data_IF_591997473667
#
_entry.id   IF_591997473667
#
_cell.length_a   1.000
_cell.length_b   1.000
_cell.length_c   1.000
_cell.angle_alpha   90.00
_cell.angle_beta   90.00
_cell.angle_gamma   90.00
#
_symmetry.space_group_name_H-M   'P 1'
#
loop_
_entity.id
_entity.type
_entity.pdbx_description
1 polymer ?
#
# COMPACT_ATOMS: atom_id res chain seq x y z
N UNK A 1 -10.64 5.11 3.62
CA UNK A 1 -9.56 4.12 4.05
C UNK A 1 -9.75 2.66 3.24
N UNK A 2 -8.22 1.84 3.09
CA UNK A 2 -8.50 0.99 2.50
C UNK A 2 -7.36 0.12 2.52
N UNK A 3 -6.92 -0.84 3.27
CA UNK A 3 -6.78 -2.20 3.41
C UNK A 3 -6.20 -1.56 4.71
N UNK A 4 -5.65 -2.41 5.76
CA UNK A 4 -5.21 -2.40 7.13
C UNK A 4 -4.17 -3.19 7.45
N UNK A 5 -3.82 -3.31 8.74
CA UNK A 5 -2.76 -4.16 9.51
C UNK A 5 -3.00 -4.91 10.91
N UNK A 6 -3.09 -5.78 11.19
CA UNK A 6 -2.79 -6.44 12.43
C UNK A 6 -1.97 -6.41 12.95
N UNK A 7 -1.88 -5.36 14.21
CA UNK A 7 -0.28 -5.40 14.60
C UNK A 7 -0.05 -6.48 15.27
N UNK A 8 1.24 -6.77 16.44
CA UNK A 8 1.72 -7.76 16.75
C UNK A 8 1.24 -7.89 18.28
N UNK A 9 0.99 -6.36 18.77
CA UNK A 9 0.09 -6.62 20.03
C UNK A 9 -1.45 -6.42 19.93
N UNK A 10 -2.19 -6.85 19.20
CA UNK A 10 -3.74 -6.86 19.14
C UNK A 10 -4.40 -5.53 18.75
N UNK A 11 -3.68 -4.38 18.27
CA UNK A 11 -4.75 -3.76 17.56
C UNK A 11 -5.05 -3.87 16.12
N UNK A 12 -5.70 -2.92 15.52
CA UNK A 12 -5.88 -2.63 13.94
C UNK A 12 -5.66 -1.16 13.51
N UNK A 13 -4.99 -1.35 12.18
CA UNK A 13 -4.32 -0.31 11.79
C UNK A 13 -5.06 -0.17 10.36
N UNK A 14 -5.79 0.93 10.59
CA UNK A 14 -6.57 1.16 9.09
C UNK A 14 -5.92 2.55 8.05
N UNK A 15 -5.91 1.83 6.84
CA UNK A 15 -5.22 2.91 5.87
C UNK A 15 -5.74 4.08 5.88
N UNK A 16 -5.38 5.20 5.67
CA UNK A 16 -5.96 6.32 4.76
C UNK A 16 -5.36 6.49 3.33
N UNK A 17 -5.75 6.19 2.15
CA UNK A 17 -5.27 6.15 1.05
C UNK A 17 -5.89 7.43 -0.07
N UNK A 18 -6.71 7.48 -0.04
CA UNK A 18 -7.33 8.40 -1.22
C UNK A 18 -8.04 9.43 -0.55
N UNK A 19 -7.79 10.08 0.42
CA UNK A 19 -7.82 11.23 1.36
C UNK A 19 -7.64 12.22 0.63
N UNK A 20 -6.50 12.55 -0.28
CA UNK A 20 -6.07 13.78 -1.50
C UNK A 20 -8.06 14.10 -1.49
N UNK A 21 -8.24 13.19 -2.55
CA UNK A 21 -9.65 13.07 -3.44
C UNK A 21 -10.96 13.84 -2.87
N UNK A 22 -10.74 13.94 -1.22
CA UNK A 22 -11.91 14.89 -0.31
C UNK A 22 -11.62 16.24 -0.61
N UNK A 23 -10.56 17.04 -1.02
CA UNK A 23 -10.24 17.98 -0.39
C UNK A 23 -9.78 18.81 -1.63
N UNK A 24 -10.67 20.36 -1.93
CA UNK A 24 -10.14 21.43 -2.32
C UNK A 24 -9.68 22.16 -2.23
N UNK A 25 -8.78 22.86 -2.79
CA UNK A 25 -7.91 24.27 -2.98
C UNK A 25 -7.91 25.01 -3.79
N UNK A 26 -8.69 26.07 -4.11
CA UNK A 26 -9.32 26.64 -5.35
C UNK A 26 -7.87 27.79 -5.40
N UNK A 27 -6.83 27.79 -4.78
CA UNK A 27 -5.68 28.64 -4.34
C UNK A 27 -4.70 28.83 -5.53
N UNK A 28 -4.30 29.91 -5.98
CA UNK A 28 -3.57 30.11 -7.06
C UNK A 28 -1.93 29.30 -7.06
N UNK A 29 -1.43 29.58 -5.58
CA UNK A 29 -0.50 29.04 -4.60
C UNK A 29 -0.85 28.04 -3.25
N UNK A 30 -0.54 26.60 -4.02
CA UNK A 30 -1.44 25.76 -3.24
C UNK A 30 0.18 25.59 -2.02
N UNK A 31 0.04 24.85 -1.26
CA UNK A 31 1.51 24.76 -0.07
C UNK A 31 1.95 23.39 -0.45
N UNK A 32 3.07 23.13 -0.70
CA UNK A 32 4.48 22.09 -0.94
C UNK A 32 3.01 20.56 -0.77
N UNK A 33 2.90 20.12 0.43
CA UNK A 33 2.05 19.27 1.37
C UNK A 33 0.77 18.78 0.66
N UNK A 34 0.35 20.04 -0.06
CA UNK A 34 -1.23 19.76 -0.67
C UNK A 34 -0.48 19.29 -2.23
N UNK A 35 -0.03 19.93 -3.12
CA UNK A 35 0.39 19.94 -4.63
C UNK A 35 1.08 19.04 -4.75
N UNK A 36 1.96 18.14 -3.55
CA UNK A 36 2.82 16.90 -3.84
C UNK A 36 1.81 15.75 -3.99
N UNK A 37 0.79 15.92 -3.47
CA UNK A 37 -0.42 14.72 -2.99
C UNK A 37 -1.33 14.87 -4.52
N UNK A 38 -1.57 15.97 -4.95
CA UNK A 38 -2.45 16.50 -5.99
C UNK A 38 -4.10 16.53 -5.57
N UNK A 39 -3.64 17.63 -4.26
CA UNK A 39 -5.26 18.43 -3.88
C UNK A 39 -5.40 19.35 -4.59
N UNK A 40 -6.76 19.23 -5.54
CA UNK A 40 -7.02 20.17 -6.36
C UNK A 40 -7.70 21.23 -6.42
N UNK A 41 -8.20 21.76 -7.27
CA UNK A 41 -9.73 23.09 -6.86
C UNK A 41 -10.49 22.52 -6.45
N UNK A 42 -11.20 21.07 -6.98
CA UNK A 42 -12.25 20.86 -6.89
C UNK A 42 -11.93 19.14 -6.07
N UNK A 43 -13.10 18.36 -5.53
CA UNK A 43 -13.02 17.37 -4.89
C UNK A 43 -13.51 16.17 -5.53
N UNK A 44 -13.20 14.99 -5.63
CA UNK A 44 -13.48 14.07 -6.67
C UNK A 44 -14.54 13.42 -6.37
N UNK A 45 -15.19 14.07 -4.52
CA UNK A 45 -16.68 13.59 -4.10
C UNK A 45 -17.36 14.63 -4.13
N UNK A 46 -17.31 15.70 -4.37
CA UNK A 46 -17.90 16.85 -4.19
C UNK A 46 -18.48 17.09 -2.87
N UNK A 47 -17.75 16.75 -2.00
CA UNK A 47 -17.88 16.99 0.15
C UNK A 47 -17.89 18.25 0.30
N UNK A 48 -17.50 19.36 -0.09
CA UNK A 48 -17.07 20.70 -0.02
C UNK A 48 -18.00 21.59 -0.35
N UNK A 49 -19.10 20.59 -1.12
CA UNK A 49 -20.59 21.20 -2.02
C UNK A 49 -21.62 20.75 -0.50
N UNK A 50 -21.59 19.87 -0.11
CA UNK A 50 -22.72 18.78 0.66
C UNK A 50 -23.11 19.71 1.40
N UNK A 51 -24.75 20.03 1.26
CA UNK A 51 -24.93 20.99 3.32
C UNK A 51 -25.11 20.21 4.27
N UNK A 52 -24.78 20.69 5.54
CA UNK A 52 -24.47 19.81 6.80
C UNK A 52 -24.45 21.40 7.92
N UNK A 53 -24.89 20.74 8.94
CA UNK A 53 -24.32 21.17 10.31
C UNK A 53 -23.00 21.40 10.59
N UNK A 54 -22.56 23.17 11.28
CA UNK A 54 -21.37 23.31 11.60
C UNK A 54 -20.49 23.70 10.41
N UNK A 55 -19.35 22.72 10.57
CA UNK A 55 -18.29 22.68 9.93
C UNK A 55 -18.37 21.19 9.43
N UNK A 56 -19.00 20.60 9.49
CA UNK A 56 -19.18 18.82 9.15
C UNK A 56 -18.25 18.56 7.34
N UNK A 57 -18.85 19.77 6.71
CA UNK A 57 -18.59 19.47 5.53
C UNK A 57 -17.15 20.41 4.91
N UNK A 58 -17.69 21.86 5.33
CA UNK A 58 -17.10 22.88 4.86
C UNK A 58 -15.15 22.74 5.03
N UNK A 59 -14.82 22.37 6.39
CA UNK A 59 -13.86 21.39 6.49
C UNK A 59 -13.04 20.82 5.27
N UNK A 60 -13.75 20.44 4.25
CA UNK A 60 -13.22 19.54 2.67
C UNK A 60 -12.80 20.82 2.06
N UNK A 61 -12.96 22.06 2.40
CA UNK A 61 -12.40 23.37 1.14
C UNK A 61 -11.09 23.80 2.21
N UNK A 62 -10.20 23.42 1.59
CA UNK A 62 -8.79 24.18 2.57
C UNK A 62 -8.13 25.09 2.20
N UNK A 63 -8.95 25.62 1.09
CA UNK A 63 -8.60 27.07 0.35
C UNK A 63 -8.66 28.29 1.62
N UNK A 64 -7.40 29.09 1.83
CA UNK A 64 -7.16 29.64 2.65
C UNK A 64 -8.06 31.37 2.25
N UNK A 65 -8.87 31.25 3.42
CA UNK A 65 -10.22 32.49 3.33
C UNK A 65 -9.89 33.28 4.20
N UNK A 66 -9.35 32.98 5.49
CA UNK A 66 -8.94 33.89 6.29
C UNK A 66 -7.59 34.67 6.58
N UNK A 67 -7.44 35.58 7.50
CA UNK A 67 -5.92 35.77 7.82
C UNK A 67 -4.89 34.75 8.54
N UNK A 68 -5.66 34.06 9.48
CA UNK A 68 -5.05 33.09 9.78
C UNK A 68 -5.56 31.70 9.91
N UNK A 69 -4.65 31.00 10.25
CA UNK A 69 -5.07 29.47 9.87
C UNK A 69 -5.67 28.61 10.95
N UNK A 70 -5.97 29.73 12.08
CA UNK A 70 -7.12 29.23 13.26
C UNK A 70 -8.38 29.45 12.83
N UNK A 71 -8.65 30.48 11.64
CA UNK A 71 -9.82 30.81 11.12
C UNK A 71 -10.42 30.44 10.02
N UNK A 72 -9.58 28.93 9.24
CA UNK A 72 -9.94 28.46 7.90
C UNK A 72 -9.32 27.21 8.70
N UNK A 73 -9.71 25.84 7.02
CA UNK A 73 -9.40 25.56 7.02
C UNK A 73 -8.15 24.64 6.20
N UNK A 74 -7.62 25.48 6.25
CA UNK A 74 -6.44 25.15 5.58
C UNK A 74 -5.36 24.66 5.61
N UNK A 75 -5.10 23.69 6.65
CA UNK A 75 -4.38 22.99 7.36
C UNK A 75 -4.70 21.56 7.37
N UNK A 76 -6.38 21.09 7.20
CA UNK A 76 -7.30 20.04 7.43
C UNK A 76 -6.32 18.93 6.69
N UNK A 77 -6.36 19.16 5.42
CA UNK A 77 -5.86 17.77 4.71
C UNK A 77 -4.47 17.46 5.61
N UNK A 78 -4.06 18.46 6.25
CA UNK A 78 -2.43 17.95 6.55
C UNK A 78 -2.64 16.49 7.78
N UNK A 79 -3.51 16.87 7.94
CA UNK A 79 -4.21 15.91 9.35
C UNK A 79 -4.69 14.26 8.90
N UNK A 80 -4.67 14.18 7.04
CA UNK A 80 -5.24 12.81 6.88
C UNK A 80 -3.93 12.31 5.82
N UNK A 81 -4.24 10.99 5.65
CA UNK A 81 -2.39 10.45 5.23
C UNK A 81 -2.18 9.71 5.95
N UNK A 82 -2.20 9.16 7.14
CA UNK A 82 -1.55 8.37 8.19
C UNK A 82 -2.03 6.88 8.34
N UNK A 83 -1.70 5.96 8.82
CA UNK A 83 -1.94 4.73 9.42
C UNK A 83 -2.93 4.79 10.66
N UNK A 84 -4.31 4.70 11.14
CA UNK A 84 -4.97 5.11 12.26
C UNK A 84 -4.77 3.74 13.33
N UNK A 85 -4.28 3.44 14.11
CA UNK A 85 -4.82 2.41 14.89
C UNK A 85 -6.13 2.66 15.75
N UNK A 86 -6.44 2.02 15.50
CA UNK A 86 -7.97 1.40 17.04
C UNK A 86 -7.29 -0.24 17.47
N UNK A 87 -8.10 0.27 18.89
CA UNK A 87 -7.82 -1.29 19.72
C UNK A 87 -9.45 -1.39 19.57
N UNK A 88 -9.86 -2.78 19.04
CA UNK A 88 -10.78 -3.33 18.48
C UNK A 88 -11.72 -3.90 20.52
N UNK A 89 -10.91 -3.83 21.46
CA UNK A 89 -10.91 -4.78 23.03
C UNK A 89 -11.26 -3.42 23.43
N UNK A 90 -11.18 -1.85 23.28
CA UNK A 90 -11.03 -0.84 24.35
C UNK A 90 -12.03 0.00 23.30
N UNK A 91 -13.18 -0.07 23.25
CA UNK A 91 -14.25 0.74 22.32
C UNK A 91 -14.37 2.14 22.53
N UNK A 92 -14.15 2.48 24.02
CA UNK A 92 -13.76 3.83 24.25
C UNK A 92 -12.38 4.52 24.04
N UNK A 93 -11.55 4.28 23.66
CA UNK A 93 -10.63 4.30 23.18
C UNK A 93 -10.69 5.18 22.19
N UNK A 94 -9.39 6.25 21.63
CA UNK A 94 -9.89 7.05 20.65
C UNK A 94 -8.82 6.81 19.64
N UNK A 95 -8.82 6.54 18.32
CA UNK A 95 -8.31 6.35 17.12
C UNK A 95 -7.07 6.87 17.30
N UNK A 96 -5.99 6.72 17.05
CA UNK A 96 -4.79 7.39 17.07
C UNK A 96 -3.62 7.25 15.65
N UNK A 97 -3.34 8.53 15.07
CA UNK A 97 -2.72 8.69 13.75
C UNK A 97 -1.14 8.28 14.31
N UNK A 98 -0.69 7.29 13.80
CA UNK A 98 0.80 7.05 13.64
C UNK A 98 1.73 7.98 12.45
N UNK A 99 1.87 9.36 12.83
CA UNK A 99 2.98 9.75 12.37
C UNK A 99 3.68 9.41 11.63
N UNK A 100 4.83 8.80 12.66
CA UNK A 100 6.35 8.30 12.51
C UNK A 100 6.09 6.98 11.06
N UNK A 101 4.89 6.90 10.71
CA UNK A 101 5.08 6.10 9.37
C UNK A 101 4.88 6.81 8.31
N UNK A 102 5.16 7.93 8.41
CA UNK A 102 5.17 8.88 7.25
C UNK A 102 3.33 9.48 6.60
N UNK A 103 3.38 10.45 5.73
CA UNK A 103 2.28 10.65 5.22
C UNK A 103 1.93 10.52 3.82
N UNK A 104 0.97 9.66 3.11
CA UNK A 104 1.15 9.02 1.54
C UNK A 104 -0.26 8.52 1.53
N UNK A 105 -0.57 7.90 0.19
CA UNK A 105 -1.54 6.89 -0.06
C UNK A 105 -1.61 5.65 0.92
N UNK A 106 -1.26 5.81 2.03
CA UNK A 106 -1.52 4.02 2.60
C UNK A 106 -2.21 3.30 2.21
N UNK A 107 -1.93 2.62 1.32
CA UNK A 107 -2.98 1.12 0.80
C UNK A 107 -3.47 0.30 2.24
N UNK A 108 -1.80 0.01 2.82
CA UNK A 108 -2.18 -0.99 4.04
C UNK A 108 -0.66 -0.85 4.39
N UNK A 109 -0.80 -1.77 5.70
CA UNK A 109 0.56 -1.95 6.47
C UNK A 109 0.67 -3.57 6.74
N UNK A 110 2.13 -3.83 6.96
CA UNK A 110 2.43 -5.27 7.03
C UNK A 110 3.53 -5.35 8.28
N UNK A 111 3.39 -6.11 9.31
CA UNK A 111 4.40 -6.28 10.05
C UNK A 111 5.49 -7.38 9.36
N UNK A 112 6.77 -7.08 9.92
CA UNK A 112 7.55 -8.24 9.76
C UNK A 112 7.25 -9.44 10.58
N UNK A 113 7.94 -10.61 10.99
CA UNK A 113 7.85 -11.20 12.35
C UNK A 113 8.53 -10.70 13.32
N UNK A 114 8.08 -10.45 14.71
CA UNK A 114 8.57 -9.66 15.52
C UNK A 114 9.57 -10.82 16.57
N UNK A 115 10.50 -10.04 16.92
CA UNK A 115 11.15 -10.71 18.51
C UNK A 115 11.29 -10.31 19.42
N UNK A 116 11.74 -10.96 20.61
CA UNK A 116 11.77 -10.14 21.68
C UNK A 116 13.26 -9.49 21.83
N UNK A 117 12.84 -8.58 22.34
CA UNK A 117 14.21 -7.57 22.06
C UNK A 117 14.72 -6.66 20.69
N UNK A 118 14.26 -7.29 19.99
CA UNK A 118 14.77 -6.61 18.73
C UNK A 118 13.50 -5.38 18.15
N UNK A 119 13.67 -4.47 17.34
CA UNK A 119 13.33 -3.34 16.66
C UNK A 119 11.52 -4.00 15.97
N UNK A 120 10.48 -3.59 15.94
CA UNK A 120 9.73 -3.71 15.15
C UNK A 120 9.90 -3.19 14.15
N UNK A 121 9.77 -4.16 12.95
CA UNK A 121 9.59 -3.48 11.21
C UNK A 121 8.29 -3.81 10.63
N UNK A 122 7.71 -2.70 9.81
CA UNK A 122 6.97 -2.70 9.02
C UNK A 122 6.97 -1.88 7.71
N UNK A 123 6.58 -2.19 6.59
CA UNK A 123 6.15 -1.97 4.99
C UNK A 123 4.95 -1.20 4.95
N UNK A 124 4.85 -0.60 4.15
CA UNK A 124 3.97 0.12 3.33
C UNK A 124 3.46 0.47 1.67
N UNK A 125 2.74 0.25 1.14
CA UNK A 125 2.82 0.73 -0.48
C UNK A 125 2.07 2.29 0.21
N UNK A 126 2.47 2.89 -1.60
CA UNK A 126 1.83 4.24 -0.81
C UNK A 126 0.97 4.00 -3.12
N UNK A 127 -0.23 3.80 -2.89
CA UNK A 127 -1.01 3.46 -4.24
C UNK A 127 -1.38 4.64 -4.75
N UNK A 128 -0.27 5.00 -5.55
CA UNK A 128 -0.28 5.98 -7.00
C UNK A 128 0.60 5.69 -7.84
N UNK A 129 0.55 6.04 -9.04
CA UNK A 129 1.33 5.80 -10.33
C UNK A 129 2.86 6.56 -10.20
N UNK A 130 4.10 5.88 -9.49
CA UNK A 130 5.03 6.30 -9.18
C UNK A 130 5.69 6.68 -8.63
N UNK A 131 4.69 6.01 -7.48
CA UNK A 131 4.98 6.32 -5.97
C UNK A 131 5.90 5.10 -5.29
N UNK A 132 5.83 5.05 -3.97
CA UNK A 132 7.00 4.14 -3.30
C UNK A 132 6.72 3.27 -2.34
N UNK A 133 7.59 2.63 -1.89
CA UNK A 133 7.47 1.52 -1.13
C UNK A 133 8.47 1.21 0.38
N UNK A 134 7.58 2.27 1.03
CA UNK A 134 7.81 2.41 2.55
C UNK A 134 8.28 1.34 3.07
N UNK A 135 9.40 1.35 4.52
CA UNK A 135 10.00 0.46 5.73
C UNK A 135 9.64 1.34 6.69
N UNK A 136 8.87 1.18 8.04
CA UNK A 136 9.28 1.90 9.02
C UNK A 136 10.30 0.95 10.34
N UNK A 137 10.87 1.31 10.85
CA UNK A 137 12.04 0.44 12.19
C UNK A 137 11.96 1.53 13.23
N UNK A 138 11.60 0.64 13.91
CA UNK A 138 11.05 1.60 15.58
C UNK A 138 12.77 1.39 16.23
N UNK A 139 12.87 2.49 17.17
CA UNK A 139 13.42 2.88 18.00
C UNK A 139 13.76 2.25 19.03
N UNK A 140 12.51 1.59 19.78
CA UNK A 140 12.59 0.54 20.51
C UNK A 140 12.15 -0.75 20.32
N UNK A 141 12.76 -1.41 21.13
CA UNK A 141 12.76 -3.04 20.97
C UNK A 141 11.12 -3.69 21.49
N UNK A 142 10.92 -4.53 20.59
CA UNK A 142 9.32 -4.88 20.96
C UNK A 142 9.80 -6.12 22.37
N UNK A 143 8.71 -6.02 23.02
CA UNK A 143 8.67 -7.06 24.14
C UNK A 143 7.18 -6.73 24.61
N UNK A 144 6.81 -8.32 24.12
CA UNK A 144 5.19 -8.52 24.17
C UNK A 144 4.66 -8.69 25.20
N UNK A 145 4.99 -8.48 26.40
CA UNK A 145 4.78 -7.98 28.04
C UNK A 145 4.11 -6.66 28.31
N UNK A 146 4.63 -5.46 27.06
CA UNK A 146 4.83 -4.61 26.93
C UNK A 146 4.37 -3.80 25.74
N UNK A 147 3.80 -3.97 24.65
CA UNK A 147 3.81 -3.64 23.74
C UNK A 147 2.98 -3.27 22.96
N UNK A 148 2.60 -2.01 22.50
CA UNK A 148 1.94 -1.04 22.24
C UNK A 148 2.27 -0.45 21.33
N UNK A 149 0.81 0.72 20.92
CA UNK A 149 1.32 1.56 19.53
C UNK A 149 2.22 2.49 19.89
N UNK A 150 3.24 2.72 20.98
CA UNK A 150 4.09 3.49 21.43
C UNK A 150 5.52 3.08 20.00
N UNK A 151 5.53 2.01 20.02
CA UNK A 151 6.23 1.34 18.77
C UNK A 151 6.45 1.92 17.96
N UNK A 152 5.25 2.55 17.52
CA UNK A 152 5.00 3.47 16.16
C UNK A 152 5.52 4.88 16.56
N UNK A 153 5.06 5.41 17.44
CA UNK A 153 5.50 7.00 17.80
C UNK A 153 7.42 7.74 17.15
N UNK A 154 7.92 6.68 17.47
CA UNK A 154 10.01 6.10 17.40
C UNK A 154 10.03 5.62 16.71
N UNK A 155 10.81 5.92 15.50
CA UNK A 155 11.93 5.41 14.70
C UNK A 155 12.26 5.98 13.49
N UNK A 156 12.78 5.30 12.41
CA UNK A 156 13.15 5.80 11.57
C UNK A 156 12.23 5.13 10.05
N UNK A 157 11.60 5.80 9.46
CA UNK A 157 11.11 5.66 8.21
C UNK A 157 12.19 5.46 7.15
N UNK A 158 11.94 4.67 6.14
CA UNK A 158 13.00 4.86 4.83
C UNK A 158 12.13 4.40 3.68
N UNK A 159 13.04 4.51 2.16
CA UNK A 159 11.88 4.18 0.83
C UNK A 159 12.81 3.91 0.16
N UNK A 160 11.98 2.48 -0.44
CA UNK A 160 12.98 1.70 -1.22
C UNK A 160 14.09 2.55 -2.27
N UNK A 161 14.68 2.11 -2.97
CA UNK A 161 15.54 1.69 -4.08
C UNK A 161 15.75 0.54 -4.51
N UNK A 162 15.51 0.34 -5.37
CA UNK A 162 15.70 -1.16 -6.34
C UNK A 162 16.39 -0.60 -7.59
N UNK A 163 17.93 -1.48 -7.74
CA UNK A 163 19.14 -1.63 -8.21
C UNK A 163 18.78 -2.68 -9.65
N UNK A 164 19.33 -2.29 -10.49
CA UNK A 164 19.53 -3.40 -11.89
C UNK A 164 19.89 -4.25 -11.68
N UNK A 165 20.77 -4.95 -10.92
CA UNK A 165 21.53 -6.16 -10.84
C UNK A 165 20.85 -6.94 -9.54
N UNK A 166 19.58 -6.60 -8.71
CA UNK A 166 18.95 -7.05 -8.14
C UNK A 166 19.31 -6.65 -6.86
N UNK A 167 19.92 -6.17 -6.54
CA UNK A 167 20.10 -5.67 -4.65
C UNK A 167 19.55 -3.90 -4.84
N UNK A 168 19.21 -4.10 -3.91
CA UNK A 168 18.28 -3.02 -3.02
C UNK A 168 19.04 -2.24 -2.00
N UNK A 169 18.33 -1.19 -1.74
CA UNK A 169 18.73 -0.19 -0.47
C UNK A 169 17.54 0.76 0.52
N UNK A 170 17.38 0.35 1.44
CA UNK A 170 16.56 1.49 2.14
C UNK A 170 17.33 2.87 2.41
N UNK A 171 16.60 4.32 2.06
CA UNK A 171 16.80 5.28 2.30
C UNK A 171 16.72 5.88 3.07
N UNK A 172 17.09 6.37 4.57
CA UNK A 172 16.48 7.11 5.86
C UNK A 172 16.08 8.31 5.26
N UNK A 173 14.95 8.23 5.75
CA UNK A 173 14.23 9.67 5.68
C UNK A 173 14.61 10.23 6.77
N UNK A 174 15.46 10.58 7.33
CA UNK A 174 15.89 11.75 8.71
C UNK A 174 16.56 12.62 8.40
N UNK A 175 16.24 13.40 8.86
CA UNK A 175 17.60 14.63 9.13
C UNK A 175 18.80 14.40 10.49
N UNK A 176 18.61 13.25 11.04
CA UNK A 176 19.83 12.52 11.30
C UNK A 176 20.97 11.88 10.44
N UNK A 177 20.19 11.28 9.32
CA UNK A 177 21.22 10.87 7.96
C UNK A 177 22.08 11.63 7.10
N UNK A 178 23.61 11.80 7.51
CA UNK A 178 23.99 12.66 6.46
C UNK A 178 23.66 12.52 5.18
N UNK A 179 23.63 11.60 4.71
CA UNK A 179 23.54 11.20 3.55
C UNK A 179 21.97 11.88 2.87
N UNK A 180 21.23 11.87 3.21
CA UNK A 180 19.81 12.36 3.25
C UNK A 180 19.59 14.10 3.38
N UNK A 181 20.68 14.44 4.26
CA UNK A 181 20.66 16.27 4.46
C UNK A 181 21.52 16.67 3.31
N UNK A 182 22.60 15.92 2.75
CA UNK A 182 23.53 16.45 1.68
C UNK A 182 22.46 16.28 0.33
N UNK A 183 21.43 15.35 0.20
CA UNK A 183 20.09 15.44 -0.72
C UNK A 183 19.95 16.46 -0.50
N UNK A 184 19.13 16.55 0.53
CA UNK A 184 18.15 18.29 1.49
C UNK A 184 18.76 19.05 0.49
N UNK A 185 20.32 19.82 1.04
CA UNK A 185 21.20 21.02 0.64
C UNK A 185 20.95 20.44 -1.20
N UNK A 186 21.17 19.96 -1.38
CA UNK A 186 21.42 19.98 -3.00
C UNK A 186 20.22 19.98 -4.06
N UNK A 187 19.51 20.03 -3.22
CA UNK A 187 17.38 19.99 -3.74
C UNK A 187 17.04 21.50 -3.60
N UNK A 188 17.78 22.18 -2.56
CA UNK A 188 17.04 23.68 -1.88
C UNK A 188 17.28 24.64 -3.13
N UNK A 189 16.23 25.07 -3.61
CA UNK A 189 15.98 26.29 -4.15
C UNK A 189 15.87 26.02 -5.54
N UNK A 190 15.59 24.43 -6.04
CA UNK A 190 15.27 23.61 -7.28
C UNK A 190 13.97 23.37 -7.20
N UNK A 191 13.06 23.23 -8.46
CA UNK A 191 12.35 22.06 -8.46
C UNK A 191 12.21 20.54 -8.46
N UNK A 192 11.45 20.07 -7.56
CA UNK A 192 11.01 18.66 -7.60
C UNK A 192 10.01 18.37 -7.91
N UNK A 193 9.74 17.59 -8.90
CA UNK A 193 8.11 17.55 -9.59
C UNK A 193 7.79 19.04 -9.59
N UNK A 194 6.73 19.23 -9.32
CA UNK A 194 6.00 20.64 -8.96
C UNK A 194 5.94 21.07 -8.24
N UNK A 195 6.88 21.32 -7.28
CA UNK A 195 6.99 22.06 -5.95
C UNK A 195 8.42 22.30 -6.11
N UNK A 196 8.57 23.86 -5.98
CA UNK A 196 9.73 24.58 -5.41
C UNK A 196 9.85 24.02 -3.83
N UNK A 197 11.17 23.67 -4.10
CA UNK A 197 11.89 23.14 -2.65
C UNK A 197 12.52 23.88 -1.75
N UNK A 198 12.36 24.59 -0.99
CA UNK A 198 12.77 25.97 -0.33
C UNK A 198 13.41 24.59 1.03
N UNK A 199 13.58 23.25 1.22
CA UNK A 199 14.32 22.96 2.58
C UNK A 199 13.06 22.15 3.61
N UNK A 200 13.58 21.16 4.49
CA UNK A 200 12.76 21.06 5.49
C UNK A 200 13.18 21.59 6.81
N UNK A 201 12.25 22.08 7.53
CA UNK A 201 12.21 22.54 8.79
C UNK A 201 12.86 22.05 10.25
N UNK A 202 12.30 20.19 9.65
CA UNK A 202 12.53 19.94 11.20
C UNK A 202 11.93 18.47 10.61
N UNK A 203 11.80 17.21 11.29
CA UNK A 203 11.61 15.59 11.14
C UNK A 203 10.15 15.75 10.77
N UNK A 204 9.25 16.74 11.70
CA UNK A 204 7.96 16.72 11.16
C UNK A 204 8.02 16.79 9.86
N UNK A 205 8.46 18.24 9.25
CA UNK A 205 8.15 18.64 8.10
C UNK A 205 8.42 17.22 7.34
N UNK A 206 9.65 16.39 7.30
CA UNK A 206 10.01 15.52 6.22
C UNK A 206 8.50 14.15 6.38
N UNK A 207 7.89 14.25 7.46
CA UNK A 207 7.30 13.10 7.50
C UNK A 207 6.30 13.44 7.14
N UNK A 208 5.41 15.15 7.23
CA UNK A 208 4.48 15.30 6.29
C UNK A 208 4.58 15.68 5.10
N UNK A 209 5.41 15.39 4.46
CA UNK A 209 6.43 15.60 2.74
C UNK A 209 6.78 14.89 2.72
N UNK A 210 6.21 13.14 2.87
CA UNK A 210 7.25 11.93 2.85
C UNK A 210 7.11 11.85 1.47
N UNK A 211 6.45 11.92 0.22
CA UNK A 211 6.52 11.83 -0.77
C UNK A 211 7.31 12.79 -1.78
N UNK A 212 7.58 13.95 -1.25
CA UNK A 212 8.58 14.81 -1.41
C UNK A 212 10.04 14.36 -1.02
N UNK A 213 10.30 14.09 0.27
CA UNK A 213 11.07 13.53 1.08
C UNK A 213 11.98 12.18 0.04
N UNK A 214 11.06 11.32 -0.45
CA UNK A 214 11.02 10.19 -1.19
C UNK A 214 11.78 10.71 -2.89
N UNK A 215 10.90 11.79 -3.16
CA UNK A 215 11.84 12.06 -4.51
C UNK A 215 13.25 12.47 -4.27
N UNK A 216 13.23 13.57 -3.05
CA UNK A 216 15.04 13.77 -2.73
C UNK A 216 16.00 13.26 -2.43
N UNK A 217 15.92 11.84 -1.92
CA UNK A 217 16.14 10.63 -1.37
C UNK A 217 16.54 9.98 -3.47
N UNK A 218 15.72 9.70 -3.84
CA UNK A 218 16.30 8.66 -4.97
C UNK A 218 15.51 7.51 -4.81
N UNK A 219 14.59 7.46 -4.33
CA UNK A 219 13.60 6.40 -4.04
C UNK A 219 13.29 5.69 -5.82
N UNK A 220 13.33 4.59 -6.53
CA UNK A 220 12.85 3.85 -7.27
C UNK A 220 11.29 4.04 -7.49
N UNK A 221 10.56 4.80 -8.39
CA UNK A 221 9.34 4.67 -8.18
C UNK A 221 8.55 3.88 -9.40
N UNK A 222 7.27 3.03 -8.60
CA UNK A 222 6.75 2.08 -8.70
C UNK A 222 5.55 2.17 -9.37
N UNK A 223 5.13 0.96 -9.64
CA UNK A 223 4.00 1.17 -10.72
C UNK A 223 2.54 0.64 -9.92
N UNK A 224 2.65 1.53 -8.81
CA UNK A 224 1.38 1.69 -7.95
C UNK A 224 1.57 0.46 -6.86
N UNK A 225 2.56 0.76 -5.75
CA UNK A 225 2.67 -0.46 -4.63
C UNK A 225 1.56 -0.53 -3.92
N UNK A 226 0.63 -1.71 -3.87
CA UNK A 226 -0.49 -1.75 -3.10
C UNK A 226 -0.46 -2.37 -2.39
N UNK A 227 -0.88 -3.81 -1.97
CA UNK A 227 -0.82 -4.58 -0.92
C UNK A 227 0.67 -5.42 -0.56
N UNK A 228 1.81 -5.57 0.43
CA UNK A 228 2.22 -6.91 0.69
C UNK A 228 1.96 -7.68 1.31
N UNK A 229 2.92 -8.69 2.02
CA UNK A 229 2.72 -9.68 2.54
C UNK A 229 4.20 -10.61 2.97
N UNK A 230 4.43 -11.14 3.99
CA UNK A 230 5.30 -12.25 4.63
C UNK A 230 5.40 -12.94 4.57
N UNK A 231 6.20 -13.73 4.15
CA UNK A 231 6.27 -15.09 4.24
C UNK A 231 6.50 -15.71 5.85
N UNK A 232 5.51 -16.52 5.94
CA UNK A 232 6.02 -16.87 7.42
C UNK A 232 6.96 -17.81 7.72
N UNK A 233 7.21 -18.53 6.27
CA UNK A 233 8.39 -19.46 6.60
C UNK A 233 10.00 -19.18 6.17
N UNK A 234 9.79 -18.08 5.54
CA UNK A 234 11.23 -17.41 4.83
C UNK A 234 11.51 -16.13 4.88
N UNK A 235 10.34 -15.30 5.92
CA UNK A 235 10.47 -14.04 5.78
C UNK A 235 10.75 -13.23 4.58
N UNK A 236 10.62 -13.75 3.16
CA UNK A 236 10.61 -12.78 2.08
C UNK A 236 9.35 -12.06 2.68
N UNK A 237 9.21 -10.76 1.78
CA UNK A 237 8.19 -9.59 1.81
C UNK A 237 8.42 -9.84 0.09
N UNK A 238 6.76 -9.68 -0.08
CA UNK A 238 6.22 -9.56 -1.24
C UNK A 238 5.23 -8.58 -1.05
N UNK A 239 5.38 -7.68 -2.19
CA UNK A 239 4.71 -6.63 -2.74
C UNK A 239 4.06 -6.39 -4.41
N UNK A 240 2.20 -5.85 -4.21
CA UNK A 240 2.13 -6.28 -5.27
C UNK A 240 2.43 -4.65 -6.29
N UNK A 241 2.57 -4.67 -7.08
CA UNK A 241 2.78 -3.53 -8.16
C UNK A 241 1.69 -3.55 -9.52
N UNK A 242 0.65 -2.82 -9.28
CA UNK A 242 -0.91 -3.42 -9.66
C UNK A 242 -1.17 -2.93 -10.85
N UNK A 243 -0.72 -1.63 -11.38
CA UNK A 243 -0.71 -1.17 -12.65
C UNK A 243 -0.08 -0.22 -12.85
N UNK A 244 0.77 0.49 -14.50
CA UNK A 244 1.16 1.65 -14.59
C UNK A 244 1.38 1.90 -16.29
N UNK A 245 -0.15 2.35 -16.70
CA UNK A 245 -0.45 2.72 -17.94
C UNK A 245 0.17 4.13 -18.48
N UNK A 246 0.61 4.72 -17.98
CA UNK A 246 1.45 5.98 -17.80
C UNK A 246 3.27 5.73 -17.72
N UNK A 247 3.73 4.63 -17.34
CA UNK A 247 5.13 4.03 -17.61
C UNK A 247 5.72 4.58 -18.88
N UNK A 248 6.14 5.23 -19.73
CA UNK A 248 6.73 5.08 -20.79
C UNK A 248 7.98 4.41 -20.99
N UNK A 249 8.77 4.15 -22.13
CA UNK A 249 9.99 3.37 -21.98
C UNK A 249 11.13 3.90 -21.62
N UNK A 250 11.57 5.31 -21.46
CA UNK A 250 12.25 5.92 -20.96
C UNK A 250 12.39 5.93 -19.38
N UNK A 251 10.77 5.29 -19.04
CA UNK A 251 11.20 5.15 -17.55
C UNK A 251 11.24 4.00 -16.51
N UNK A 252 11.29 2.52 -17.54
CA UNK A 252 11.77 1.41 -17.28
C UNK A 252 12.53 1.52 -16.64
N UNK A 253 12.66 0.02 -15.40
CA UNK A 253 14.01 -0.01 -15.02
C UNK A 253 13.84 -1.74 -14.62
N UNK A 254 14.64 -2.42 -13.99
CA UNK A 254 14.60 -3.30 -13.86
C UNK A 254 13.38 -4.10 -12.79
N UNK A 255 13.05 -3.15 -12.08
CA UNK A 255 11.89 -3.47 -10.75
C UNK A 255 10.41 -3.14 -11.61
N UNK A 256 10.31 -1.96 -12.78
CA UNK A 256 9.57 -1.90 -13.15
C UNK A 256 9.63 -2.24 -15.00
N UNK A 257 9.82 -3.28 -15.93
CA UNK A 257 10.63 -3.51 -16.96
C UNK A 257 9.27 -3.40 -17.95
N UNK A 258 8.13 -3.08 -17.79
CA UNK A 258 6.99 -2.92 -18.66
C UNK A 258 6.94 -1.44 -18.50
N UNK A 259 6.76 -0.73 -20.05
CA UNK A 259 6.09 0.16 -20.35
C UNK A 259 4.66 0.19 -20.57
N UNK A 260 3.98 1.02 -20.49
CA UNK A 260 2.55 1.19 -20.34
C UNK A 260 1.96 -0.09 -19.52
N UNK A 261 2.40 -0.42 -18.22
CA UNK A 261 1.88 -1.37 -17.57
C UNK A 261 0.38 -1.78 -17.05
N UNK A 262 -0.12 -2.40 -17.93
CA UNK A 262 -2.33 -2.47 -17.99
C UNK A 262 -1.93 -3.98 -16.69
N UNK A 263 -1.25 -4.36 -16.57
CA UNK A 263 -1.57 -5.73 -15.65
C UNK A 263 -1.07 -5.98 -14.69
N UNK A 264 0.60 -4.89 -13.91
CA UNK A 264 1.22 -5.61 -13.04
C UNK A 264 2.09 -6.71 -13.22
N UNK A 265 2.38 -6.22 -11.43
CA UNK A 265 3.46 -7.83 -11.59
C UNK A 265 3.42 -7.97 -10.06
N UNK A 266 4.12 -8.98 -9.29
CA UNK A 266 4.69 -9.35 -7.83
C UNK A 266 6.10 -8.98 -7.73
N UNK A 267 6.51 -8.15 -6.90
CA UNK A 267 7.92 -7.87 -6.50
C UNK A 267 8.14 -8.66 -5.09
N UNK A 268 9.42 -9.49 -4.94
CA UNK A 268 9.50 -9.59 -3.58
C UNK A 268 10.89 -9.71 -3.31
N UNK A 269 11.29 -9.63 -2.23
CA UNK A 269 12.79 -9.69 -1.78
C UNK A 269 12.90 -10.26 0.23
N UNK A 270 14.20 -10.28 -0.11
CA UNK A 270 14.96 -10.71 1.57
C UNK A 270 15.88 -9.97 1.67
N UNK A 271 15.73 -9.50 3.28
CA UNK A 271 16.44 -8.54 3.78
C UNK A 271 17.59 -9.30 4.07
N UNK A 272 18.87 -8.03 4.17
CA UNK A 272 20.13 -8.45 4.36
C UNK A 272 20.17 -9.32 5.66
N UNK A 273 21.38 -10.29 5.83
CA UNK A 273 21.89 -11.41 6.70
C UNK A 273 20.68 -11.74 7.34
N UNK A 274 19.16 -11.81 6.34
CA UNK A 274 17.88 -12.34 7.52
C UNK A 274 17.63 -11.16 8.69
N UNK A 275 18.20 -10.09 8.42
CA UNK A 275 17.78 -8.82 9.72
C UNK A 275 16.88 -7.90 9.07
N UNK A 276 15.55 -7.87 9.50
CA UNK A 276 14.65 -7.30 8.92
C UNK A 276 14.94 -5.43 8.97
N UNK A 277 15.74 -5.33 10.02
CA UNK A 277 16.25 -3.53 10.16
C UNK A 277 17.52 -3.76 9.87
N UNK A 278 17.84 -4.46 8.25
CA UNK A 278 18.73 -3.96 7.93
C UNK A 278 18.70 -3.00 6.69
N UNK A 279 19.90 -2.31 6.10
CA UNK A 279 19.32 -0.96 5.19
C UNK A 279 19.68 -1.58 3.56
N UNK A 280 20.11 -2.95 3.27
CA UNK A 280 19.99 -3.17 2.22
C UNK A 280 19.48 -4.68 1.88
N UNK A 281 18.95 -4.77 0.74
CA UNK A 281 17.80 -6.09 0.75
C UNK A 281 18.52 -6.51 -0.86
N UNK A 282 17.72 -7.94 -1.18
CA UNK A 282 18.01 -8.29 -2.57
C UNK A 282 16.57 -8.70 -3.22
N UNK A 283 16.41 -8.67 -4.12
CA UNK A 283 14.97 -8.61 -4.71
C UNK A 283 15.00 -9.41 -6.23
N UNK A 284 14.03 -9.83 -6.99
CA UNK A 284 13.05 -10.19 -8.18
C UNK A 284 11.73 -10.11 -8.07
N UNK A 285 11.94 -10.55 -9.28
CA UNK A 285 9.84 -10.23 -9.28
C UNK A 285 9.55 -11.82 -9.79
N UNK A 286 8.26 -12.33 -8.72
CA UNK A 286 8.05 -12.92 -8.20
C UNK A 286 6.92 -13.44 -10.03
N UNK A 287 5.85 -12.62 -9.73
CA UNK A 287 5.15 -13.27 -10.90
C UNK A 287 5.02 -12.07 -12.02
N UNK A 288 4.81 -11.92 -12.93
CA UNK A 288 4.06 -10.92 -13.85
C UNK A 288 3.16 -11.64 -14.49
N UNK A 289 1.78 -10.61 -14.08
CA UNK A 289 0.58 -10.81 -14.12
C UNK A 289 0.54 -10.28 -15.53
N UNK A 290 -0.63 -11.09 -16.58
CA UNK A 290 -0.66 -10.98 -17.69
C UNK A 290 -1.80 -12.04 -18.63
N UNK A 291 -1.51 -12.03 -20.06
CA UNK A 291 -2.40 -13.02 -20.44
C UNK A 291 -2.01 -14.40 -20.25
N UNK A 292 -2.83 -15.77 -21.31
CA UNK A 292 -1.69 -16.70 -21.50
C UNK A 292 -0.60 -16.63 -22.47
N UNK A 293 0.46 -17.09 -22.17
CA UNK A 293 2.16 -17.31 -22.67
C UNK A 293 2.86 -15.85 -22.15
N UNK A 294 2.21 -15.21 -21.38
CA UNK A 294 3.03 -14.38 -20.09
C UNK A 294 4.08 -15.21 -19.07
N UNK A 295 5.54 -14.67 -19.23
CA UNK A 295 6.25 -15.46 -19.20
C UNK A 295 7.36 -14.67 -17.63
N UNK A 296 7.46 -15.04 -16.63
CA UNK A 296 8.42 -14.51 -15.47
C UNK A 296 9.64 -15.28 -15.76
N UNK A 297 10.49 -14.55 -15.98
CA UNK A 297 12.49 -15.23 -16.09
C UNK A 297 12.88 -14.80 -14.92
N UNK A 298 13.57 -15.93 -14.40
CA UNK A 298 14.45 -15.83 -13.32
C UNK A 298 15.99 -17.11 -13.49
N UNK A 299 17.08 -16.03 -13.22
CA UNK A 299 18.35 -17.06 -13.90
C UNK A 299 18.34 -17.29 -15.08
N UNK A 300 17.53 -16.47 -15.81
CA UNK A 300 17.63 -16.69 -17.65
C UNK A 300 16.89 -18.06 -18.00
N UNK A 301 15.79 -18.42 -16.87
CA UNK A 301 15.34 -19.81 -17.03
C UNK A 301 13.45 -19.20 -17.20
N UNK A 302 12.88 -19.57 -17.76
CA UNK A 302 10.95 -19.61 -17.22
C UNK A 302 10.69 -20.47 -15.95
N UNK A 303 10.85 -19.61 -14.97
CA UNK A 303 10.16 -19.49 -13.78
C UNK A 303 8.43 -19.93 -13.88
N UNK A 304 7.84 -19.07 -14.49
CA UNK A 304 6.57 -19.11 -14.49
C UNK A 304 6.01 -18.92 -15.92
N UNK A 305 4.99 -19.92 -16.56
CA UNK A 305 4.83 -19.26 -17.91
C UNK A 305 3.01 -19.26 -17.42
N UNK A 306 2.22 -18.36 -17.86
CA UNK A 306 0.36 -18.35 -17.48
C UNK A 306 -0.20 -19.05 -18.65
N UNK A 307 -1.07 -19.55 -17.86
CA UNK A 307 -2.19 -20.41 -19.00
C UNK A 307 -3.50 -20.57 -18.08
N UNK A 308 -4.33 -20.57 -19.49
CA UNK A 308 -5.81 -20.25 -19.17
C UNK A 308 -6.44 -20.50 -17.79
N UNK A 309 -5.62 -21.22 -16.34
CA UNK A 309 -6.35 -21.38 -15.53
C UNK A 309 -5.70 -20.91 -14.67
N UNK A 310 -4.26 -19.48 -14.77
CA UNK A 310 -3.78 -18.87 -13.79
C UNK A 310 -3.44 -17.10 -14.50
N UNK A 311 -4.44 -16.80 -15.49
CA UNK A 311 -4.19 -15.42 -16.20
C UNK A 311 -4.75 -14.75 -14.43
N UNK A 312 -4.40 -13.43 -15.22
CA UNK A 312 -4.92 -12.43 -13.84
C UNK A 312 -4.05 -11.00 -14.60
N UNK A 313 -4.96 -9.62 -13.63
CA UNK A 313 -4.79 -8.27 -14.21
C UNK A 313 -4.92 -8.03 -12.51
N UNK A 314 -3.76 -7.02 -12.51
CA UNK A 314 -3.53 -5.64 -11.68
C UNK A 314 -4.01 -6.49 -10.19
N UNK A 315 -2.87 -7.00 -10.33
CA UNK A 315 -2.42 -7.78 -8.44
C UNK A 315 -2.67 -6.65 -7.47
N UNK A 316 -3.39 -7.09 -6.50
CA UNK A 316 -3.90 -5.84 -5.41
C UNK A 316 -3.56 -6.37 -4.18
N UNK A 317 -4.56 -7.21 -3.55
CA UNK A 317 -4.81 -7.81 -2.15
C UNK A 317 -3.33 -9.03 -1.71
N UNK A 318 -2.71 -9.08 -1.04
CA UNK A 318 -1.77 -10.16 -1.08
C UNK A 318 -2.11 -10.44 0.65
N UNK A 319 -1.91 -12.19 1.14
CA UNK A 319 -2.02 -12.49 2.02
C UNK A 319 -1.53 -13.97 2.53
N UNK A 320 -0.44 -13.83 3.32
CA UNK A 320 0.19 -15.59 3.15
C UNK A 320 -1.07 -16.29 4.54
N UNK A 321 -1.35 -17.75 4.60
CA UNK A 321 -1.86 -18.35 5.36
C UNK A 321 -1.26 -19.23 6.14
N UNK A 322 -1.16 -19.19 7.48
CA UNK A 322 -0.68 -20.10 8.41
C UNK A 322 0.28 -21.24 7.78
N UNK A 323 0.01 -22.02 6.59
CA UNK A 323 0.77 -22.86 5.73
C UNK A 323 1.24 -22.01 4.66
N UNK A 324 1.89 -20.94 4.65
CA UNK A 324 2.91 -20.23 3.67
C UNK A 324 2.24 -20.59 2.41
N UNK A 325 1.36 -20.54 2.00
CA UNK A 325 -0.04 -20.26 0.98
C UNK A 325 0.12 -18.82 0.62
N UNK A 326 0.57 -18.05 -0.41
CA UNK A 326 0.18 -16.74 -1.05
C UNK A 326 -1.22 -16.59 -1.39
N UNK A 327 -1.71 -16.03 -1.06
CA UNK A 327 -3.36 -15.41 -1.75
C UNK A 327 -3.17 -14.37 -2.58
N UNK A 328 -3.24 -14.39 -3.98
CA UNK A 328 -3.33 -13.01 -4.87
C UNK A 328 -4.89 -12.68 -5.00
N UNK A 329 -4.92 -11.52 -4.71
CA UNK A 329 -6.41 -11.03 -5.56
C UNK A 329 -5.80 -9.64 -6.32
N UNK A 330 -7.41 -9.58 -6.87
CA UNK A 330 -7.26 -8.70 -8.22
C UNK A 330 -7.74 -7.70 -8.24
N UNK A 331 -7.63 -6.34 -8.91
CA UNK A 331 -8.51 -5.06 -8.81
C UNK A 331 -8.43 -4.76 -10.20
N UNK A 332 -8.80 -5.26 -11.27
CA UNK A 332 -8.51 -5.33 -12.53
C UNK A 332 -9.90 -4.99 -13.40
N UNK A 333 -9.59 -4.72 -14.91
CA UNK A 333 -10.13 -4.73 -16.10
C UNK A 333 -11.22 -5.83 -16.18
N UNK A 334 -12.19 -6.01 -16.22
CA UNK A 334 -13.36 -6.94 -16.43
C UNK A 334 -13.33 -8.00 -18.18
N UNK A 335 -12.24 -6.71 -18.54
CA UNK A 335 -12.05 -6.67 -20.07
C UNK A 335 -11.70 -8.65 -20.76
N UNK A 336 -11.79 -8.63 -21.53
CA UNK A 336 -11.34 -9.96 -21.89
C UNK A 336 -9.81 -9.96 -22.40
N UNK A 337 -8.90 -10.84 -21.83
CA UNK A 337 -9.38 -12.29 -21.20
C UNK A 337 -9.54 -12.77 -19.76
N UNK A 338 -9.53 -11.49 -19.23
CA UNK A 338 -10.04 -12.00 -17.54
C UNK A 338 -10.82 -12.09 -17.14
N UNK A 339 -12.25 -11.50 -17.79
CA UNK A 339 -13.61 -11.19 -17.60
C UNK A 339 -14.36 -10.50 -16.06
N UNK A 340 -13.19 -11.21 -15.24
CA UNK A 340 -14.03 -11.35 -13.51
C UNK A 340 -12.41 -10.81 -13.18
N UNK A 341 -12.31 -10.15 -11.58
CA UNK A 341 -11.89 -10.28 -10.60
C UNK A 341 -11.80 -11.56 -9.91
N UNK A 342 -10.88 -11.68 -9.38
CA UNK A 342 -10.12 -13.27 -8.48
C UNK A 342 -9.38 -12.81 -7.78
N UNK A 343 -9.44 -14.23 -7.12
CA UNK A 343 -8.49 -14.40 -6.24
C UNK A 343 -7.59 -16.11 -6.55
N UNK A 344 -6.21 -15.79 -6.64
CA UNK A 344 -5.53 -17.29 -6.88
C UNK A 344 -5.05 -17.43 -5.55
N UNK A 345 -4.40 -18.79 -5.70
CA UNK A 345 -3.39 -19.62 -4.88
C UNK A 345 -1.97 -19.67 -5.19
N UNK A 346 -1.04 -19.40 -5.02
CA UNK A 346 0.71 -19.74 -5.02
C UNK A 346 0.80 -20.66 -4.01
N UNK A 347 2.40 -21.25 -4.09
CA UNK A 347 3.03 -21.97 -3.75
C UNK A 347 4.31 -20.64 -4.40
N UNK A 348 5.13 -20.33 -3.20
CA UNK A 348 6.02 -19.20 -3.50
C UNK A 348 7.42 -19.87 -3.65
N UNK A 349 7.29 -21.40 -3.41
CA UNK A 349 8.64 -21.95 -3.48
C UNK A 349 8.67 -22.54 -5.01
N UNK A 350 7.52 -23.32 -5.30
CA UNK A 350 7.41 -24.08 -6.55
C UNK A 350 6.92 -22.60 -7.60
N UNK A 351 6.22 -21.82 -7.50
CA UNK A 351 5.30 -20.80 -8.41
C UNK A 351 4.60 -21.15 -8.94
N UNK A 352 3.88 -22.20 -8.69
CA UNK A 352 2.65 -23.05 -9.24
C UNK A 352 1.57 -22.31 -8.49
N UNK A 353 0.80 -21.88 -9.50
CA UNK A 353 -0.33 -20.38 -9.46
C UNK A 353 -1.27 -20.94 -9.73
N UNK A 354 -2.44 -20.97 -9.44
CA UNK A 354 -3.72 -21.79 -9.70
C UNK A 354 -5.21 -20.85 -9.17
N UNK A 355 -5.99 -20.48 -10.17
CA UNK A 355 -7.33 -19.53 -9.78
C UNK A 355 -8.15 -20.48 -9.00
N UNK A 356 -8.55 -19.83 -7.83
CA UNK A 356 -8.81 -20.29 -6.62
C UNK A 356 -10.25 -19.76 -6.74
N UNK A 357 -10.53 -18.35 -6.77
CA UNK A 357 -12.35 -18.15 -6.84
C UNK A 357 -12.30 -16.80 -7.74
N UNK A 358 -13.61 -16.90 -8.00
CA UNK A 358 -13.93 -16.05 -9.28
C UNK A 358 -15.11 -15.03 -8.34
N UNK A 359 -14.60 -13.40 -8.96
CA UNK A 359 -15.77 -12.72 -7.39
C UNK A 359 -17.30 -12.29 -9.16
N UNK A 360 -18.21 -11.79 -8.65
CA UNK A 360 -18.75 -11.02 -9.64
C UNK A 360 -18.48 -10.07 -10.78
N UNK A 361 -19.09 -9.72 -11.40
CA UNK A 361 -18.74 -9.08 -12.49
C UNK A 361 -18.76 -7.06 -11.85
N UNK A 362 -17.77 -6.27 -12.16
CA UNK A 362 -17.36 -5.43 -11.72
C UNK A 362 -16.74 -5.17 -9.96
N UNK A 363 -16.52 -6.22 -9.33
CA UNK A 363 -16.62 -5.96 -8.05
C UNK A 363 -14.86 -6.36 -8.27
N UNK A 364 -14.43 -5.82 -7.00
CA UNK A 364 -12.69 -5.95 -6.44
C UNK A 364 -13.03 -7.09 -5.87
N UNK A 365 -11.99 -8.12 -5.91
CA UNK A 365 -11.93 -9.03 -4.84
C UNK A 365 -10.91 -8.58 -3.81
N UNK A 366 -10.94 -8.63 -2.74
CA UNK A 366 -10.12 -8.30 -1.44
C UNK A 366 -10.40 -8.98 0.06
N UNK A 367 -9.66 -8.03 0.57
CA UNK A 367 -9.49 -8.74 2.35
C UNK A 367 -9.57 -10.17 2.74
N UNK A 368 -8.57 -11.18 2.43
CA UNK A 368 -8.58 -12.19 2.55
C UNK A 368 -8.12 -12.80 3.49
N UNK A 369 -8.79 -13.47 4.36
CA UNK A 369 -8.34 -14.14 6.07
C UNK A 369 -9.21 -15.14 6.25
N UNK A 370 -8.35 -16.45 7.00
CA UNK A 370 -8.82 -17.31 7.55
C UNK A 370 -8.49 -17.62 8.69
N UNK A 371 -9.67 -18.48 9.60
CA UNK A 371 -9.09 -19.10 11.26
C UNK A 371 -7.93 -19.70 10.54
N UNK A 372 -7.30 -19.53 12.09
CA UNK A 372 -5.88 -20.61 12.62
C UNK A 372 -5.51 -21.97 12.07
N UNK A 373 -6.44 -22.31 11.99
CA UNK A 373 -6.77 -23.74 11.05
C UNK A 373 -6.82 -23.88 10.32
N UNK A 374 -7.21 -22.91 9.41
CA UNK A 374 -7.07 -22.47 7.99
C UNK A 374 -8.63 -23.18 7.38
N UNK A 375 -9.60 -23.94 8.15
CA UNK A 375 -10.64 -24.61 7.64
C UNK A 375 -11.69 -22.92 7.29
N UNK A 376 -11.64 -22.13 7.58
CA UNK A 376 -13.03 -21.19 7.32
C UNK A 376 -11.79 -19.56 6.61
N UNK A 377 -12.46 -19.62 5.67
CA UNK A 377 -11.49 -18.54 5.02
C UNK A 377 -13.23 -17.43 4.48
N UNK A 378 -12.93 -16.07 4.64
CA UNK A 378 -13.39 -14.74 4.85
C UNK A 378 -12.45 -14.15 3.15
N UNK A 379 -13.46 -14.01 2.28
CA UNK A 379 -13.37 -12.71 1.43
C UNK A 379 -14.04 -11.94 1.43
N UNK A 380 -13.56 -10.45 1.25
CA UNK A 380 -14.27 -9.64 0.47
C UNK A 380 -14.75 -9.42 -0.82
N UNK A 381 -16.22 -8.97 -1.40
CA UNK A 381 -16.64 -8.44 -2.87
C UNK A 381 -17.05 -7.19 -2.24
N UNK A 382 -16.00 -6.14 -3.41
CA UNK A 382 -16.22 -4.87 -3.03
C UNK A 382 -16.25 -3.82 -4.33
N UNK A 383 -17.51 -3.21 -4.24
CA UNK A 383 -17.90 -2.40 -5.68
C UNK A 383 -18.71 -3.16 -6.42
N UNK A 384 -19.54 -4.16 -6.33
CA UNK A 384 -19.94 -5.11 -7.76
C UNK A 384 -20.60 -4.20 -7.97
N UNK A 385 -21.01 -4.66 -10.02
CA UNK A 385 -21.86 -4.35 -10.60
C UNK A 385 -23.19 -5.29 -11.22
N UNK A 386 -23.99 -4.82 -11.45
CA UNK A 386 -25.21 -5.49 -11.65
C UNK A 386 -26.22 -6.45 -10.00
N UNK A 387 -26.56 -7.22 -10.04
CA UNK A 387 -27.65 -7.99 -8.86
C UNK A 387 -27.24 -8.59 -7.91
N UNK A 388 -25.54 -8.28 -7.36
CA UNK A 388 -25.05 -9.14 -6.21
C UNK A 388 -25.21 -8.58 -5.44
N UNK A 389 -25.33 -9.28 -4.03
CA UNK A 389 -25.44 -10.80 -3.81
C UNK A 389 -26.74 -11.70 -4.24
N UNK A 390 -27.78 -10.71 -4.65
CA UNK A 390 -29.25 -11.25 -4.84
C UNK A 390 -29.90 -11.58 -6.06
N UNK A 391 -29.42 -11.44 -7.27
CA UNK A 391 -29.53 -11.60 -8.49
C UNK A 391 -30.78 -11.60 -9.15
N UNK A 392 -31.40 -10.31 -8.56
CA UNK A 392 -32.70 -9.85 -8.76
C UNK A 392 -33.18 -8.27 -9.41
N UNK A 393 -33.57 -8.46 -10.58
CA UNK A 393 -33.81 -7.41 -11.53
C UNK A 393 -34.19 -6.22 -10.45
N UNK A 394 -33.32 -4.75 -10.40
CA UNK A 394 -33.60 -4.24 -9.90
C UNK A 394 -33.11 -3.62 -8.20
N UNK A 395 -32.65 -4.91 -7.68
CA UNK A 395 -31.63 -5.10 -6.62
C UNK A 395 -30.33 -4.17 -7.11
N UNK A 396 -30.00 -3.25 -5.73
CA UNK A 396 -28.73 -2.44 -5.72
C UNK A 396 -27.20 -3.93 -5.14
N UNK A 397 -26.85 -3.56 -6.31
CA UNK A 397 -25.44 -4.14 -6.03
C UNK A 397 -24.72 -4.15 -4.55
N UNK A 398 -24.41 -4.53 -3.35
CA UNK A 398 -23.72 -4.66 -2.29
C UNK A 398 -22.40 -5.23 -2.20
N UNK A 399 -21.55 -4.33 -1.43
CA UNK A 399 -20.67 -4.79 -1.21
C UNK A 399 -20.81 -6.47 0.23
N UNK A 400 -19.82 -7.28 0.11
CA UNK A 400 -20.07 -8.50 0.92
C UNK A 400 -18.86 -9.44 1.17
N UNK A 401 -19.46 -9.99 2.20
CA UNK A 401 -18.13 -10.79 2.72
C UNK A 401 -18.63 -12.00 2.15
N UNK A 402 -17.57 -13.15 1.79
CA UNK A 402 -18.11 -14.27 1.67
C UNK A 402 -17.26 -15.60 2.31
N UNK A 403 -17.75 -16.08 3.06
CA UNK A 403 -17.49 -17.15 3.42
C UNK A 403 -17.48 -18.67 3.01
N UNK A 404 -16.11 -19.28 2.74
CA UNK A 404 -15.55 -19.85 2.20
C UNK A 404 -15.15 -21.23 3.45
N UNK A 405 -15.80 -22.07 2.89
CA UNK A 405 -15.09 -23.85 3.54
C UNK A 405 -15.37 -24.93 2.63
N UNK A 406 -14.52 -25.91 2.94
CA UNK A 406 -14.61 -27.05 2.45
C UNK A 406 -15.73 -28.00 2.93
N UNK A 407 -16.90 -28.73 2.29
CA UNK A 407 -17.52 -29.79 2.26
C UNK A 407 -17.24 -30.76 3.62
N UNK A 408 -16.03 -31.27 3.28
CA UNK A 408 -15.38 -32.55 3.89
C UNK A 408 -14.79 -31.66 5.45
N UNK A 409 -14.73 -30.62 5.56
CA UNK A 409 -14.02 -29.34 6.85
C UNK A 409 -12.89 -29.50 6.85
N UNK A 410 -12.17 -30.01 5.45
CA UNK A 410 -10.89 -29.72 5.80
C UNK A 410 -10.27 -28.70 5.22
N UNK A 411 -8.93 -28.83 5.42
CA UNK A 411 -7.67 -27.12 5.42
C UNK A 411 -8.12 -26.97 3.46
N UNK A 412 -8.51 -25.40 3.80
CA UNK A 412 -8.41 -24.45 2.67
C UNK A 412 -7.19 -24.90 1.45
N UNK A 413 -7.61 -25.32 0.30
CA UNK A 413 -6.54 -24.62 -0.29
C UNK A 413 -5.50 -26.14 -0.68
N UNK A 414 -5.99 -26.98 0.56
CA UNK A 414 -5.05 -28.30 0.53
C UNK A 414 -5.27 -29.76 -0.59
#
# INVERSE_FOLDING_TARGET
>A
NCSMGPTPWGTYLAAEENWYGYFANSSQMQPREQTRHGVGGATRYDWELAEGSDDQYIRFDVTPVAPSAADDYRNEANTFGYMVEIDPFTPESKPQKRTALGRFGHEGVIFAPVEEGKPVVCYSGDDSRFEYIYKFVSSRPYYAATASGYLLDEGTLYVARFNDDGSGIWLPLTLDDPAFVASVEAAQGSRVGDVLFDGFDNQADVLLNTRLAADIAGATPMDRPEWGAVDPNTGKVYFTLTNNSRRTEEQVDAANPNAENRTGHIIRWSEGNDDFAATGFQWDIFVFAGEQGTETIVDGEVAIELNDDNIFNSPDGLWFDYNGRLWIQTDGSDAAPYQNNMMLAANPVTRDIRRFFVGPKGCEVTGVVTTPDVRTMFVNIQHPAMDWPFGSEGDHPRDATVIITRDDKGVIGA
#
